data_IF_909125970735
#
_entry.id   IF_909125970735
#
_cell.length_a   1.000
_cell.length_b   1.000
_cell.length_c   1.000
_cell.angle_alpha   90.00
_cell.angle_beta   90.00
_cell.angle_gamma   90.00
#
_symmetry.space_group_name_H-M   'P 1'
#
loop_
_entity.id
_entity.type
_entity.pdbx_description
1 polymer ?
#
# COMPACT_ATOMS: atom_id res chain seq x y z
N UNK A 1 4.66 15.31 25.05
CA UNK A 1 4.32 17.01 25.31
C UNK A 1 5.03 17.16 23.92
N UNK A 2 6.07 16.60 23.24
CA UNK A 2 6.69 17.49 22.25
C UNK A 2 5.78 17.63 20.73
N UNK A 3 5.65 16.27 20.48
CA UNK A 3 4.74 15.82 18.90
C UNK A 3 4.01 16.91 18.75
N UNK A 4 2.31 16.52 20.04
CA UNK A 4 1.30 17.32 19.02
C UNK A 4 1.70 19.17 19.12
N UNK A 5 2.82 19.60 19.19
CA UNK A 5 3.14 20.75 19.28
C UNK A 5 3.64 21.05 17.41
N UNK A 6 4.82 20.05 17.39
CA UNK A 6 5.27 20.52 16.10
C UNK A 6 4.51 19.44 15.21
N UNK A 7 3.34 18.53 15.41
CA UNK A 7 2.37 18.84 14.62
C UNK A 7 1.32 19.79 14.33
N UNK A 8 0.97 20.17 15.12
CA UNK A 8 0.12 21.74 14.52
C UNK A 8 1.25 22.90 14.58
N UNK A 9 2.39 22.92 14.55
CA UNK A 9 3.22 23.95 13.81
C UNK A 9 3.35 23.44 12.33
N UNK A 10 3.61 22.27 11.44
CA UNK A 10 3.40 21.80 10.40
C UNK A 10 1.87 21.75 10.05
N UNK A 11 0.55 21.50 10.38
CA UNK A 11 -0.14 22.01 10.27
C UNK A 11 -1.04 23.51 9.81
N UNK A 12 0.10 24.49 10.70
CA UNK A 12 -0.27 25.82 10.59
C UNK A 12 0.62 25.94 9.22
N UNK A 13 2.09 25.65 9.27
CA UNK A 13 2.63 25.64 8.34
C UNK A 13 2.04 25.67 6.81
N UNK A 14 1.26 24.38 6.68
CA UNK A 14 0.82 24.19 5.69
C UNK A 14 -0.42 24.64 5.49
N UNK A 15 -1.12 25.45 6.59
CA UNK A 15 -2.40 26.49 5.87
C UNK A 15 -2.24 27.76 5.65
N UNK A 16 -0.34 28.10 6.24
CA UNK A 16 -0.09 29.01 5.72
C UNK A 16 0.44 29.47 4.03
N UNK A 17 1.12 28.10 3.90
CA UNK A 17 1.53 27.80 2.00
C UNK A 17 0.35 27.93 1.30
N UNK A 18 -0.77 27.56 1.91
CA UNK A 18 -2.20 27.22 1.03
C UNK A 18 -2.88 28.15 0.81
N UNK A 19 -2.79 29.85 1.75
CA UNK A 19 -3.33 30.87 2.14
C UNK A 19 -2.82 31.66 1.08
N UNK A 20 -1.18 31.52 0.91
CA UNK A 20 -0.98 31.94 -0.43
C UNK A 20 -1.25 32.26 -1.60
N UNK A 21 -2.33 32.28 -2.00
CA UNK A 21 -3.39 32.16 -3.56
C UNK A 21 -2.15 33.40 -4.13
N UNK A 22 -1.38 33.33 -5.12
CA UNK A 22 -0.93 34.02 -6.40
C UNK A 22 0.46 34.01 -6.47
N UNK A 23 1.06 32.93 -6.81
CA UNK A 23 2.01 33.36 -8.23
C UNK A 23 1.75 32.53 -8.97
N UNK A 24 1.88 32.98 -10.61
CA UNK A 24 1.66 32.11 -11.96
C UNK A 24 3.15 30.98 -12.08
N UNK A 25 3.04 29.96 -12.65
CA UNK A 25 3.75 28.44 -13.10
C UNK A 25 4.72 28.06 -12.20
N UNK A 26 4.58 26.94 -11.70
CA UNK A 26 5.14 25.75 -12.02
C UNK A 26 6.71 26.27 -11.43
N UNK A 27 6.80 26.23 -10.31
CA UNK A 27 7.51 25.16 -9.29
C UNK A 27 6.71 24.48 -7.86
N UNK A 28 6.43 23.67 -7.82
CA UNK A 28 6.35 23.14 -6.43
C UNK A 28 7.46 23.19 -5.68
N UNK A 29 8.15 24.24 -5.16
CA UNK A 29 9.19 24.66 -4.87
C UNK A 29 9.82 23.24 -3.88
N UNK A 30 10.96 22.84 -4.51
CA UNK A 30 12.25 22.35 -3.57
C UNK A 30 11.40 21.86 -2.21
N UNK A 31 11.02 23.15 -1.30
CA UNK A 31 10.96 23.63 -0.12
C UNK A 31 9.46 22.86 0.63
N UNK A 32 8.50 22.93 -0.85
CA UNK A 32 7.23 22.15 0.00
C UNK A 32 7.60 20.84 -0.71
N UNK A 33 8.51 20.11 -1.47
CA UNK A 33 8.58 18.72 -1.57
C UNK A 33 9.49 18.15 -0.19
N UNK A 34 10.38 19.02 0.16
CA UNK A 34 11.05 18.58 1.27
C UNK A 34 10.39 18.92 2.75
N UNK A 35 9.08 19.83 2.58
CA UNK A 35 8.15 19.46 4.03
C UNK A 35 7.34 18.21 3.86
N UNK A 36 6.61 17.77 2.71
CA UNK A 36 6.13 16.66 2.29
C UNK A 36 7.22 15.32 3.03
N UNK A 37 8.63 14.81 2.44
CA UNK A 37 9.54 14.09 2.72
C UNK A 37 9.45 14.24 4.44
N UNK A 38 9.92 15.76 5.23
CA UNK A 38 9.92 15.61 6.50
C UNK A 38 9.29 15.15 7.07
N UNK A 39 7.64 15.45 6.61
CA UNK A 39 6.67 14.95 7.41
C UNK A 39 5.84 13.57 6.91
N UNK A 40 6.48 12.93 6.04
CA UNK A 40 6.31 11.72 6.20
C UNK A 40 7.39 10.49 7.02
N UNK A 41 8.48 11.25 6.79
CA UNK A 41 9.27 10.93 7.75
C UNK A 41 9.07 10.71 9.32
N UNK A 42 8.71 11.69 10.03
CA UNK A 42 7.70 11.80 11.00
C UNK A 42 6.83 10.65 11.26
N UNK A 43 6.31 10.49 10.63
CA UNK A 43 5.25 9.56 10.62
C UNK A 43 5.50 7.54 9.88
N UNK A 44 6.34 7.68 9.42
CA UNK A 44 7.37 6.63 8.89
C UNK A 44 7.67 5.74 10.50
N UNK A 45 8.91 6.81 10.94
CA UNK A 45 9.17 5.99 12.41
C UNK A 45 8.16 5.67 13.45
N UNK A 46 6.95 6.08 13.25
CA UNK A 46 6.17 6.20 14.07
C UNK A 46 5.74 4.34 14.43
N UNK A 47 5.04 4.22 15.22
CA UNK A 47 4.22 2.89 15.62
C UNK A 47 3.43 2.79 14.95
N UNK A 48 2.96 1.90 14.28
CA UNK A 48 1.74 1.46 13.41
C UNK A 48 0.11 2.24 13.31
N UNK A 49 -0.31 2.01 15.01
CA UNK A 49 -1.30 2.59 15.45
C UNK A 49 -1.29 4.07 15.51
N UNK A 50 -0.24 4.76 15.57
CA UNK A 50 0.13 6.46 15.36
C UNK A 50 0.03 6.55 14.10
N UNK A 51 0.49 6.06 13.03
CA UNK A 51 0.40 6.60 11.90
C UNK A 51 -0.98 6.13 11.52
N UNK A 52 -1.69 5.00 11.42
CA UNK A 52 -3.27 5.26 11.24
C UNK A 52 -3.93 6.17 11.72
N UNK A 53 -3.80 6.53 12.89
CA UNK A 53 -4.26 7.60 13.80
C UNK A 53 -3.95 9.05 12.88
N UNK A 54 -2.92 9.05 12.45
CA UNK A 54 -2.12 10.63 11.97
C UNK A 54 -2.85 10.63 10.61
N UNK A 55 -3.39 9.26 9.74
CA UNK A 55 -3.77 9.44 8.75
C UNK A 55 -5.06 9.66 8.56
N UNK A 56 -6.03 9.13 9.61
CA UNK A 56 -7.57 9.35 9.91
C UNK A 56 -7.53 10.82 10.47
N UNK A 57 -6.89 11.59 11.18
CA UNK A 57 -6.73 12.92 11.49
C UNK A 57 -6.60 14.34 10.35
N UNK A 58 -5.89 13.38 9.23
CA UNK A 58 -5.26 14.17 7.82
C UNK A 58 -6.99 14.18 7.10
N UNK A 59 -7.76 12.71 7.01
CA UNK A 59 -8.74 12.53 6.65
C UNK A 59 -9.98 13.37 6.85
N UNK A 60 -10.24 13.61 8.16
CA UNK A 60 -10.64 14.56 9.24
C UNK A 60 -11.02 15.85 8.98
N UNK A 61 -9.43 16.03 8.28
CA UNK A 61 -9.75 17.37 8.48
C UNK A 61 -9.47 18.05 6.92
N UNK A 62 -9.24 17.65 5.83
CA UNK A 62 -9.07 17.63 4.88
C UNK A 62 -10.15 16.94 3.67
N UNK A 63 -10.57 15.55 4.42
CA UNK A 63 -11.94 14.90 3.58
C UNK A 63 -13.26 15.77 3.60
N UNK A 64 -12.92 16.83 4.23
CA UNK A 64 -14.55 17.48 4.24
C UNK A 64 -15.44 18.02 3.07
N UNK A 65 -16.09 18.00 2.53
CA UNK A 65 -16.80 18.79 1.45
C UNK A 65 -17.97 18.90 1.77
N UNK A 66 -19.06 20.37 1.36
CA UNK A 66 -19.93 20.42 1.70
C UNK A 66 -20.63 19.97 0.36
N UNK A 67 -20.64 19.40 -0.23
CA UNK A 67 -21.36 19.49 -2.15
C UNK A 67 -21.57 17.90 -1.66
N UNK A 68 -20.70 17.23 -0.62
CA UNK A 68 -21.20 15.59 -0.69
C UNK A 68 -21.30 15.19 0.80
N UNK A 69 -22.52 13.85 1.47
CA UNK A 69 -22.84 13.55 2.42
C UNK A 69 -22.28 12.34 2.20
N UNK A 70 -21.30 12.16 3.61
CA UNK A 70 -21.38 10.77 4.01
C UNK A 70 -21.88 10.53 4.81
N UNK A 71 -22.05 8.95 4.33
CA UNK A 71 -23.74 8.03 5.26
C UNK A 71 -22.76 6.80 5.60
N UNK A 72 -22.53 6.25 6.81
CA UNK A 72 -21.98 5.11 7.66
C UNK A 72 -22.65 4.13 6.96
N UNK A 73 -22.34 2.27 6.53
CA UNK A 73 -22.85 1.47 6.68
C UNK A 73 -21.55 0.52 6.83
N UNK A 74 -22.58 -0.07 6.71
CA UNK A 74 -21.32 -1.96 7.00
C UNK A 74 -22.20 -3.16 5.48
N UNK A 75 -20.62 -3.84 5.33
CA UNK A 75 -20.79 -4.65 4.74
C UNK A 75 -20.57 -5.99 5.19
N UNK A 76 -21.33 -6.94 6.00
CA UNK A 76 -21.40 -7.28 7.07
C UNK A 76 -21.10 -7.24 8.04
N UNK A 77 -19.65 -7.53 8.76
CA UNK A 77 -19.29 -6.71 9.76
C UNK A 77 -18.13 -5.46 9.24
N UNK A 78 -17.62 -5.50 8.57
CA UNK A 78 -16.66 -4.89 7.79
C UNK A 78 -17.64 -3.03 7.78
N UNK A 79 -16.97 -2.12 8.43
CA UNK A 79 -17.40 -0.55 8.31
C UNK A 79 -17.34 0.06 6.47
N UNK A 80 -17.88 0.78 6.12
CA UNK A 80 -18.03 1.31 4.96
C UNK A 80 -18.92 2.30 4.68
N UNK A 81 -18.31 3.38 3.64
CA UNK A 81 -19.24 4.71 3.87
C UNK A 81 -19.24 4.73 1.96
N UNK A 82 -20.77 5.77 2.47
CA UNK A 82 -21.22 6.21 1.42
C UNK A 82 -21.22 7.70 1.23
N UNK A 83 -20.01 7.90 0.08
CA UNK A 83 -19.70 9.33 -0.14
C UNK A 83 -20.92 9.88 -1.71
N UNK A 84 -21.81 10.49 -1.22
CA UNK A 84 -23.14 10.78 -2.24
C UNK A 84 -22.82 12.17 -2.10
N UNK A 85 -23.06 12.41 -3.65
CA UNK A 85 -23.50 14.04 -4.11
C UNK A 85 -24.53 14.95 -3.66
N UNK A 86 -24.59 16.00 -3.22
CA UNK A 86 -25.72 16.51 -2.72
C UNK A 86 -26.22 17.64 -3.48
N UNK A 87 -26.50 16.85 -4.70
CA UNK A 87 -27.16 17.25 -5.74
C UNK A 87 -28.05 16.07 -6.64
N UNK A 88 -29.15 16.79 -7.27
CA UNK A 88 -29.25 15.53 -8.68
C UNK A 88 -28.14 15.82 -9.31
N UNK A 89 -27.92 14.36 -10.16
CA UNK A 89 -26.88 13.80 -10.98
C UNK A 89 -27.67 12.63 -11.30
N UNK A 90 -27.58 12.64 -12.58
CA UNK A 90 -27.70 11.03 -13.92
C UNK A 90 -27.00 10.11 -13.67
N UNK A 91 -27.34 9.37 -14.23
CA UNK A 91 -26.85 7.74 -13.72
C UNK A 91 -26.83 6.95 -12.30
N UNK A 92 -26.74 5.72 -13.03
CA UNK A 92 -26.25 4.70 -11.86
C UNK A 92 -24.92 4.42 -11.88
N UNK A 93 -23.99 4.97 -12.33
CA UNK A 93 -22.55 4.68 -12.20
C UNK A 93 -21.93 5.01 -10.61
N UNK A 94 -21.31 4.05 -10.13
CA UNK A 94 -20.70 4.55 -8.93
C UNK A 94 -19.19 4.03 -8.90
N UNK A 95 -18.31 4.65 -8.30
CA UNK A 95 -16.75 4.47 -7.76
C UNK A 95 -16.93 2.95 -6.31
N UNK A 96 -16.50 1.55 -6.63
CA UNK A 96 -16.10 1.33 -5.74
C UNK A 96 -14.45 1.47 -5.30
N UNK A 97 -14.33 2.32 -4.31
CA UNK A 97 -13.35 2.77 -3.36
C UNK A 97 -12.07 1.67 -3.07
N UNK A 98 -11.14 1.44 -3.28
CA UNK A 98 -10.42 0.36 -2.35
C UNK A 98 -8.94 1.94 -1.90
N UNK A 99 -8.45 1.93 -0.75
CA UNK A 99 -7.59 3.03 -0.45
C UNK A 99 -6.30 2.75 0.00
N UNK A 100 -5.47 3.38 -0.20
CA UNK A 100 -4.40 3.24 -0.16
C UNK A 100 -3.78 3.06 1.26
N UNK A 101 -2.28 2.69 1.47
CA UNK A 101 -1.82 2.52 2.87
C UNK A 101 -0.59 1.47 3.30
N UNK A 102 -0.35 0.78 1.91
CA UNK A 102 0.58 0.04 1.60
C UNK A 102 0.11 -1.38 2.63
N UNK A 103 -1.34 -1.74 2.41
CA UNK A 103 -1.90 -2.87 3.32
C UNK A 103 -2.28 -2.59 4.47
N UNK A 104 -1.15 -1.94 5.42
CA UNK A 104 -1.16 -1.73 6.75
C UNK A 104 -1.45 -0.65 7.41
N UNK A 105 -2.07 0.37 6.50
CA UNK A 105 -2.45 1.69 7.48
C UNK A 105 -3.89 2.02 6.39
N UNK A 106 -4.38 3.83 6.65
CA UNK A 106 -5.15 3.79 5.92
C UNK A 106 -6.88 3.37 6.67
N UNK A 107 -8.01 4.04 5.44
CA UNK A 107 -9.05 3.83 6.23
C UNK A 107 -9.94 4.50 5.41
N UNK A 108 -11.29 4.24 5.08
CA UNK A 108 -12.67 5.27 4.45
C UNK A 108 -12.41 6.54 5.42
N UNK A 109 -12.10 7.16 6.47
CA UNK A 109 -11.99 8.41 7.30
C UNK A 109 -10.71 8.90 6.15
N UNK A 110 -9.58 8.14 6.18
CA UNK A 110 -8.11 8.66 5.57
C UNK A 110 -8.62 8.83 4.24
N UNK A 111 -9.42 7.94 3.28
CA UNK A 111 -9.22 7.84 1.97
C UNK A 111 -10.61 9.05 1.27
N UNK A 112 -11.25 9.94 2.78
CA UNK A 112 -12.39 11.24 2.08
C UNK A 112 -11.24 12.15 1.32
N UNK A 113 -10.07 12.67 1.70
CA UNK A 113 -9.10 13.18 1.24
C UNK A 113 -9.41 13.27 -0.73
N UNK A 114 -9.33 11.96 -1.23
CA UNK A 114 -9.63 11.46 -2.37
C UNK A 114 -11.54 11.00 -2.78
N UNK A 115 -11.99 10.63 -1.96
CA UNK A 115 -13.37 9.98 -2.66
C UNK A 115 -14.29 11.24 -2.26
N UNK A 116 -14.29 12.03 -1.35
CA UNK A 116 -14.85 13.31 -1.41
C UNK A 116 -14.56 14.13 -2.60
N UNK A 117 -13.13 14.65 -3.02
CA UNK A 117 -13.06 15.32 -4.70
C UNK A 117 -13.38 13.90 -5.40
N UNK A 118 -13.42 12.90 -5.55
CA UNK A 118 -14.07 12.02 -6.83
C UNK A 118 -15.32 12.13 -6.48
N UNK A 119 -16.24 12.07 -6.09
CA UNK A 119 -18.01 12.56 -5.91
C UNK A 119 -18.06 13.62 -6.20
N UNK A 120 -17.60 14.87 -5.66
CA UNK A 120 -17.78 16.07 -5.88
C UNK A 120 -17.16 16.95 -7.19
N UNK A 121 -16.19 16.53 -7.95
CA UNK A 121 -15.99 16.92 -9.33
C UNK A 121 -16.56 15.91 -10.09
N UNK A 122 -16.89 14.62 -10.25
CA UNK A 122 -17.17 13.84 -11.13
C UNK A 122 -18.75 13.93 -11.23
N UNK A 123 -19.65 14.64 -10.05
CA UNK A 123 -20.64 14.49 -10.02
C UNK A 123 -21.10 12.69 -10.26
N UNK A 124 -20.51 11.79 -9.21
CA UNK A 124 -20.54 10.65 -8.96
C UNK A 124 -20.53 10.21 -7.82
N UNK A 125 -21.67 9.58 -7.11
CA UNK A 125 -21.36 8.73 -5.80
C UNK A 125 -19.73 7.44 -5.73
N UNK A 126 -19.61 7.63 -4.44
CA UNK A 126 -18.28 6.23 -3.90
C UNK A 126 -18.34 5.71 -3.19
N UNK A 127 -18.48 4.21 -3.27
CA UNK A 127 -18.41 3.70 -2.08
C UNK A 127 -17.11 3.22 -1.69
N UNK A 128 -16.79 3.59 -0.04
CA UNK A 128 -15.16 3.19 0.34
C UNK A 128 -15.52 2.02 1.26
N UNK A 129 -14.78 1.37 1.67
CA UNK A 129 -14.64 0.51 2.59
C UNK A 129 -13.76 -0.12 3.67
N UNK A 130 -13.38 -0.26 4.50
CA UNK A 130 -12.74 -0.30 5.90
C UNK A 130 -12.16 -1.87 5.77
N UNK A 131 -11.43 -2.28 4.42
CA UNK A 131 -10.98 -3.81 4.60
C UNK A 131 -9.51 -3.63 5.39
N UNK A 132 -9.65 -5.24 6.26
CA UNK A 132 -8.90 -5.53 6.83
C UNK A 132 -7.59 -5.26 6.89
N UNK A 133 -6.47 -4.61 7.85
CA UNK A 133 -5.53 -4.66 7.63
C UNK A 133 -4.26 -5.58 7.97
N UNK A 134 -3.13 -5.42 7.72
CA UNK A 134 -1.85 -6.12 7.70
C UNK A 134 -1.33 -5.49 8.76
N UNK A 135 -0.53 -5.94 9.98
CA UNK A 135 -0.03 -6.93 10.21
C UNK A 135 -1.23 -8.10 10.47
N UNK A 136 -2.39 -7.43 11.50
CA UNK A 136 -3.57 -8.31 12.38
C UNK A 136 -4.47 -8.97 11.32
N UNK A 137 -4.23 -8.89 9.57
CA UNK A 137 -5.12 -10.00 8.89
C UNK A 137 -4.33 -9.68 7.26
N UNK A 138 -3.59 -10.29 7.54
CA UNK A 138 -2.19 -10.38 5.86
C UNK A 138 -3.14 -10.54 5.02
N UNK A 139 -2.70 -11.07 3.37
CA UNK A 139 -2.98 -11.82 2.54
C UNK A 139 -3.77 -12.98 2.62
N UNK A 140 -4.79 -13.44 2.57
CA UNK A 140 -5.74 -12.42 1.74
C UNK A 140 -6.90 -11.95 1.62
N UNK A 141 -6.68 -11.50 3.24
CA UNK A 141 -7.95 -10.97 3.85
C UNK A 141 -8.83 -9.75 3.01
N UNK A 142 -7.53 -8.82 2.73
CA UNK A 142 -8.14 -7.44 2.62
C UNK A 142 -8.63 -7.71 0.50
N UNK A 143 -8.15 -8.95 0.01
CA UNK A 143 -8.71 -9.09 -1.15
C UNK A 143 -10.60 -9.83 -1.19
N UNK A 144 -10.55 -10.74 -0.04
CA UNK A 144 -12.09 -11.25 0.48
C UNK A 144 -12.78 -10.00 0.71
N UNK A 145 -12.45 -9.13 1.44
CA UNK A 145 -13.04 -7.95 1.67
C UNK A 145 -13.66 -6.87 0.61
N UNK A 146 -12.44 -6.83 -0.03
CA UNK A 146 -12.92 -6.40 -1.84
C UNK A 146 -13.73 -7.07 -2.94
N UNK A 147 -13.67 -8.34 -1.94
CA UNK A 147 -14.71 -9.17 -3.35
C UNK A 147 -16.46 -9.09 -2.46
N UNK A 148 -16.31 -8.96 -0.98
CA UNK A 148 -17.23 -9.11 -0.15
C UNK A 148 -17.86 -7.45 -0.66
N UNK A 149 -17.31 -6.32 -0.28
CA UNK A 149 -17.78 -5.04 -1.37
C UNK A 149 -18.38 -4.83 -2.25
N UNK A 150 -17.36 -5.32 -3.35
CA UNK A 150 -18.18 -5.75 -4.73
C UNK A 150 -19.92 -6.40 -5.27
N UNK A 151 -19.90 -7.23 -4.18
CA UNK A 151 -20.91 -8.50 -3.73
C UNK A 151 -21.87 -7.74 -3.09
N UNK A 152 -21.37 -6.56 -2.38
CA UNK A 152 -22.81 -5.65 -1.46
C UNK A 152 -23.19 -4.53 -2.60
N UNK A 153 -21.97 -4.50 -3.27
CA UNK A 153 -22.97 -3.03 -4.57
C UNK A 153 -23.81 -3.86 -5.46
N UNK A 154 -23.82 -4.90 -6.23
CA UNK A 154 -24.49 -5.77 -6.36
C UNK A 154 -25.76 -6.78 -6.11
N UNK A 155 -25.74 -6.39 -4.80
CA UNK A 155 -27.06 -6.56 -4.33
C UNK A 155 -27.72 -5.22 -4.08
N UNK A 156 -26.93 -4.38 -3.98
CA UNK A 156 -27.39 -2.83 -3.81
C UNK A 156 -28.44 -2.85 -5.07
N UNK A 157 -28.58 -3.75 -6.33
CA UNK A 157 -28.99 -3.22 -7.21
C UNK A 157 -27.78 -2.80 -8.57
N UNK A 158 -26.78 -2.19 -8.30
CA UNK A 158 -25.63 -1.93 -9.15
C UNK A 158 -25.41 -2.83 -10.09
N UNK A 159 -25.29 -3.00 -11.68
CA UNK A 159 -24.43 -4.01 -12.78
C UNK A 159 -23.16 -3.54 -12.25
N UNK A 160 -22.19 -4.45 -12.89
CA UNK A 160 -21.21 -4.88 -13.22
C UNK A 160 -20.59 -3.80 -13.62
N UNK A 161 -21.40 -3.22 -14.86
CA UNK A 161 -20.88 -2.17 -16.02
C UNK A 161 -22.10 -0.89 -15.60
N UNK A 162 -22.26 -0.69 -14.60
CA UNK A 162 -22.76 0.70 -13.66
C UNK A 162 -21.25 0.96 -12.56
N UNK A 163 -20.13 -0.14 -12.67
CA UNK A 163 -18.88 -0.11 -11.08
C UNK A 163 -17.69 0.68 -11.67
N UNK A 164 -17.25 1.03 -11.36
CA UNK A 164 -16.12 1.57 -11.88
C UNK A 164 -15.39 1.19 -10.44
N UNK A 165 -13.96 0.35 -10.32
CA UNK A 165 -13.22 0.49 -9.64
C UNK A 165 -12.35 1.17 -9.32
N UNK A 166 -11.48 2.15 -8.47
CA UNK A 166 -10.64 3.12 -8.45
C UNK A 166 -10.27 2.46 -6.99
N UNK A 167 -8.90 3.13 -7.05
CA UNK A 167 -7.99 2.92 -6.08
C UNK A 167 -6.36 3.66 -5.92
N UNK A 168 -5.80 4.11 -4.93
CA UNK A 168 -4.51 4.78 -5.04
C UNK A 168 -3.71 3.83 -4.29
N UNK A 169 -2.45 3.70 -4.91
CA UNK A 169 -1.23 2.85 -4.03
C UNK A 169 -1.50 1.48 -3.97
N UNK A 170 -1.64 1.02 -2.82
CA UNK A 170 -1.76 -0.18 -2.43
C UNK A 170 -3.00 -0.85 -2.84
N UNK A 171 -4.02 0.35 -2.47
CA UNK A 171 -5.69 0.53 -3.04
C UNK A 171 -6.05 -0.36 -4.81
N UNK A 172 -4.67 0.69 -5.37
CA UNK A 172 -4.52 0.74 -6.98
C UNK A 172 -4.51 -1.25 -6.95
N UNK A 173 -3.34 -1.36 -6.12
CA UNK A 173 -2.92 -3.27 -6.76
C UNK A 173 -4.37 -3.35 -5.67
N UNK A 174 -5.52 -3.41 -4.71
CA UNK A 174 -6.36 -4.06 -4.64
C UNK A 174 -7.63 -3.95 -5.37
N UNK A 175 -7.26 -3.16 -6.19
CA UNK A 175 -8.72 -2.79 -7.31
C UNK A 175 -8.39 -4.01 -8.33
N UNK A 176 -7.13 -4.26 -8.74
CA UNK A 176 -6.54 -4.90 -9.82
C UNK A 176 -6.94 -6.36 -9.34
N UNK A 177 -5.94 -6.77 -8.12
CA UNK A 177 -6.22 -8.24 -7.60
C UNK A 177 -7.61 -8.40 -7.38
N UNK A 178 -8.83 -7.96 -6.78
CA UNK A 178 -10.09 -7.88 -6.84
C UNK A 178 -10.37 -8.06 -8.60
N UNK A 179 -9.71 -7.52 -9.36
CA UNK A 179 -10.50 -7.78 -10.46
C UNK A 179 -9.86 -9.21 -11.73
N UNK A 180 -8.44 -9.64 -11.21
CA UNK A 180 -8.24 -10.86 -11.29
C UNK A 180 -8.87 -11.66 -10.82
N UNK A 181 -9.27 -12.03 -9.49
CA UNK A 181 -9.99 -12.81 -8.79
C UNK A 181 -11.62 -13.28 -9.46
N UNK A 182 -12.12 -11.49 -10.33
CA UNK A 182 -13.58 -12.27 -10.40
C UNK A 182 -13.59 -12.22 -11.75
N UNK A 183 -12.30 -11.95 -13.08
CA UNK A 183 -11.87 -13.22 -13.87
C UNK A 183 -11.54 -14.74 -13.72
N UNK A 184 -10.84 -15.04 -12.98
CA UNK A 184 -10.64 -16.44 -12.61
C UNK A 184 -11.98 -17.03 -12.11
N UNK A 185 -12.85 -16.07 -11.56
CA UNK A 185 -14.19 -17.16 -10.82
C UNK A 185 -14.99 -16.84 -12.43
N UNK A 186 -14.48 -16.28 -13.15
CA UNK A 186 -15.86 -16.56 -14.29
C UNK A 186 -16.80 -15.40 -14.54
N UNK A 187 -16.68 -14.33 -13.69
CA UNK A 187 -17.66 -13.25 -12.73
C UNK A 187 -17.59 -12.27 -13.94
N UNK A 188 -18.71 -11.47 -14.13
CA UNK A 188 -19.03 -9.78 -14.84
C UNK A 188 -17.95 -9.21 -13.91
N UNK A 189 -16.41 -8.55 -14.91
CA UNK A 189 -16.11 -7.53 -14.59
C UNK A 189 -16.47 -6.03 -14.67
N UNK A 190 -15.85 -5.13 -13.66
CA UNK A 190 -16.45 -3.81 -13.76
C UNK A 190 -16.62 -3.32 -14.65
N UNK A 191 -16.75 -1.88 -15.01
CA UNK A 191 -17.15 -0.81 -15.95
C UNK A 191 -15.64 -0.77 -17.16
N UNK A 192 -14.25 -0.16 -15.96
CA UNK A 192 -13.10 -0.14 -15.57
C UNK A 192 -12.66 0.33 -14.49
N UNK A 193 -11.30 0.33 -14.89
CA UNK A 193 -10.51 0.67 -13.44
C UNK A 193 -9.66 2.38 -13.61
N UNK A 194 -10.04 2.50 -12.37
CA UNK A 194 -8.90 4.11 -11.99
C UNK A 194 -7.51 4.10 -11.01
N UNK A 195 -7.07 3.80 -11.57
CA UNK A 195 -5.80 3.80 -10.89
C UNK A 195 -4.59 4.89 -10.33
N UNK A 196 -4.57 5.90 -9.72
CA UNK A 196 -3.65 6.34 -8.66
C UNK A 196 -2.32 5.98 -7.99
N UNK A 197 -1.36 6.35 -9.01
CA UNK A 197 0.26 5.69 -7.91
C UNK A 197 0.36 4.48 -7.98
N UNK A 198 -0.12 3.46 -8.48
CA UNK A 198 -1.06 1.91 -8.22
C UNK A 198 0.32 0.99 -7.76
N UNK A 199 0.69 0.43 -6.51
CA UNK A 199 1.99 -0.37 -6.32
C UNK A 199 0.88 -2.01 -6.65
N UNK A 200 1.88 -2.19 -7.97
CA UNK A 200 1.72 -3.18 -8.74
C UNK A 200 2.43 -4.43 -8.46
N UNK A 201 4.05 -4.35 -8.26
CA UNK A 201 4.59 -5.14 -8.24
C UNK A 201 5.52 -5.12 -7.07
N UNK A 202 4.66 -6.13 -5.96
CA UNK A 202 5.90 -6.01 -4.53
C UNK A 202 6.94 -7.13 -4.67
N UNK A 203 7.46 -7.39 -5.69
CA UNK A 203 8.82 -8.11 -6.41
C UNK A 203 9.90 -6.61 -6.21
N UNK A 204 9.51 -5.57 -6.12
CA UNK A 204 10.44 -4.52 -6.30
C UNK A 204 11.51 -4.45 -8.02
N UNK A 205 10.77 -5.32 -9.10
CA UNK A 205 11.20 -5.32 -10.39
C UNK A 205 11.53 -3.91 -11.04
N UNK A 206 11.05 -3.29 -10.71
CA UNK A 206 11.09 -1.91 -11.50
C UNK A 206 11.96 -1.19 -11.41
N UNK A 207 12.66 -0.58 -12.17
CA UNK A 207 13.89 0.11 -12.31
C UNK A 207 13.79 1.68 -11.36
N UNK A 208 12.74 2.10 -11.08
CA UNK A 208 12.38 3.62 -10.37
C UNK A 208 12.86 3.63 -8.85
N UNK A 209 12.57 1.98 -8.28
CA UNK A 209 12.75 1.68 -6.99
C UNK A 209 14.31 1.92 -6.89
N UNK A 210 15.22 2.08 -7.80
CA UNK A 210 16.56 2.15 -7.59
C UNK A 210 16.62 3.79 -7.86
N UNK A 211 16.07 4.34 -9.48
CA UNK A 211 16.58 5.41 -9.62
C UNK A 211 15.98 6.02 -8.92
N UNK A 212 14.54 6.66 -8.62
CA UNK A 212 13.72 7.23 -7.71
C UNK A 212 14.31 7.56 -6.24
N UNK A 213 14.96 6.57 -5.37
CA UNK A 213 14.93 6.56 -4.17
C UNK A 213 15.44 7.31 -3.65
N UNK A 214 16.10 8.43 -4.21
CA UNK A 214 16.75 9.85 -3.23
C UNK A 214 15.72 11.01 -3.48
N UNK A 215 14.85 10.73 -4.54
CA UNK A 215 13.69 11.79 -5.31
C UNK A 215 12.15 11.56 -4.65
N UNK A 216 12.15 10.88 -4.48
CA UNK A 216 10.84 10.28 -3.92
C UNK A 216 10.51 11.02 -2.20
N UNK A 217 9.31 11.73 -1.80
CA UNK A 217 9.38 12.61 -0.67
C UNK A 217 8.55 11.86 -0.21
N UNK A 218 7.94 10.35 -0.50
CA UNK A 218 6.98 9.86 0.25
C UNK A 218 7.38 8.45 0.59
N UNK A 219 7.37 7.71 -0.67
CA UNK A 219 8.20 6.24 -0.25
C UNK A 219 9.45 5.98 -0.32
N UNK A 220 10.16 5.21 -0.08
CA UNK A 220 11.83 4.35 0.33
C UNK A 220 10.96 2.74 0.76
N UNK A 221 12.67 2.15 -0.12
CA UNK A 221 12.48 0.92 -0.11
C UNK A 221 12.43 0.26 1.18
N UNK A 222 13.08 0.71 2.54
CA UNK A 222 12.50 0.10 4.03
C UNK A 222 11.12 -0.06 4.13
N UNK A 223 10.45 1.51 3.64
CA UNK A 223 8.74 1.26 4.51
C UNK A 223 8.56 0.65 3.27
N UNK A 224 8.51 -0.26 2.29
CA UNK A 224 7.72 -0.71 0.89
C UNK A 224 8.54 -2.49 1.48
N UNK A 225 9.24 -2.54 2.20
CA UNK A 225 10.26 -3.97 2.97
C UNK A 225 8.68 -4.15 3.62
N UNK A 226 9.12 -3.34 4.55
CA UNK A 226 7.74 -3.51 6.14
C UNK A 226 6.29 -3.28 5.67
N UNK A 227 5.67 -3.02 4.93
CA UNK A 227 5.09 -3.59 4.02
C UNK A 227 4.60 -4.17 3.43
N UNK A 228 5.81 -5.16 2.48
CA UNK A 228 5.68 -6.54 2.34
C UNK A 228 5.74 -7.36 2.96
N UNK A 229 6.82 -7.41 3.90
CA UNK A 229 6.89 -8.22 5.65
C UNK A 229 4.98 -8.58 5.96
N UNK A 230 4.38 -7.23 6.43
CA UNK A 230 3.26 -7.23 6.96
C UNK A 230 2.15 -7.81 6.26
N UNK A 231 2.43 -7.49 4.96
CA UNK A 231 1.04 -7.91 4.08
C UNK A 231 0.81 -9.51 3.70
N UNK A 232 2.46 -9.82 3.22
CA UNK A 232 2.87 -10.77 3.04
C UNK A 232 3.70 -11.66 3.84
N UNK A 233 3.83 -12.23 4.96
CA UNK A 233 4.79 -12.93 5.90
C UNK A 233 5.22 -13.73 5.90
N UNK A 234 4.21 -14.95 4.62
CA UNK A 234 4.90 -15.90 4.03
C UNK A 234 5.77 -15.91 3.10
N UNK A 235 6.08 -14.77 2.35
CA UNK A 235 6.98 -14.74 1.48
C UNK A 235 8.58 -14.15 2.24
N UNK A 236 8.72 -14.20 3.34
CA UNK A 236 9.71 -13.87 4.41
C UNK A 236 10.56 -15.15 4.15
N UNK A 237 11.75 -15.47 3.63
CA UNK A 237 12.47 -16.54 4.04
C UNK A 237 13.06 -16.32 5.41
N UNK A 238 12.50 -17.97 5.98
CA UNK A 238 13.56 -18.16 7.43
C UNK A 238 14.64 -18.10 6.99
N UNK A 239 15.63 -17.01 7.44
CA UNK A 239 16.55 -16.88 8.10
C UNK A 239 17.29 -18.64 8.45
N UNK A 240 17.73 -19.79 7.46
CA UNK A 240 18.27 -20.79 8.12
C UNK A 240 19.53 -20.28 9.08
N UNK A 241 19.27 -20.11 10.52
CA UNK A 241 19.97 -20.44 11.33
C UNK A 241 21.30 -21.28 10.66
N UNK A 242 22.37 -21.04 10.47
CA UNK A 242 23.41 -21.89 9.67
C UNK A 242 23.75 -22.69 10.76
N UNK A 243 22.93 -24.20 11.25
CA UNK A 243 22.86 -25.43 11.66
C UNK A 243 24.12 -25.67 11.03
N UNK A 244 25.32 -25.41 11.48
CA UNK A 244 26.66 -26.34 11.45
C UNK A 244 26.06 -27.51 11.78
N UNK A 245 26.07 -28.48 10.92
CA UNK A 245 26.04 -29.97 10.74
C UNK A 245 27.18 -30.65 11.84
N UNK A 246 26.33 -30.80 13.18
CA UNK A 246 27.51 -31.81 14.55
C UNK A 246 27.83 -32.63 13.69
N UNK A 247 28.58 -33.27 12.55
CA UNK A 247 29.19 -34.12 11.92
C UNK A 247 30.40 -34.02 12.48
N UNK A 248 30.25 -35.84 13.23
CA UNK A 248 31.75 -36.25 14.00
C UNK A 248 31.50 -35.91 15.67
N UNK A 249 31.03 -36.28 16.28
CA UNK A 249 31.44 -37.09 17.25
C UNK A 249 30.94 -38.39 17.95
N UNK A 250 31.71 -39.65 17.21
CA UNK A 250 31.81 -40.62 18.03
C UNK A 250 30.37 -41.82 18.16
N UNK A 251 30.54 -42.62 17.80
CA UNK A 251 29.98 -43.92 18.36
C UNK A 251 29.94 -43.82 19.24
N UNK A 252 28.15 -44.38 19.80
CA UNK A 252 27.73 -44.72 20.95
C UNK A 252 26.90 -46.10 20.64
N UNK A 253 27.55 -47.66 21.28
CA UNK A 253 26.87 -48.36 21.17
C UNK A 253 25.49 -48.45 22.23
N UNK A 254 24.76 -49.28 20.92
CA UNK A 254 23.64 -49.39 21.53
C UNK A 254 23.56 -50.26 23.17
N UNK A 255 22.69 -50.12 24.74
CA UNK A 255 22.71 -50.97 25.85
C UNK A 255 22.12 -50.13 26.56
N UNK A 256 21.31 -49.27 26.64
CA UNK A 256 20.54 -49.91 27.95
C UNK A 256 19.14 -49.08 28.23
N UNK A 257 17.73 -49.57 28.60
CA UNK A 257 16.61 -49.38 28.84
C UNK A 257 17.17 -48.96 30.28
N UNK A 258 15.42 -48.48 30.56
CA UNK A 258 14.68 -48.23 31.46
C UNK A 258 15.04 -47.78 33.00
N UNK A 259 15.10 -47.04 33.92
CA UNK A 259 14.51 -46.59 35.20
C UNK A 259 15.25 -45.12 35.47
N UNK A 260 14.54 -44.11 35.57
CA UNK A 260 14.19 -43.31 36.90
C UNK A 260 13.10 -42.21 36.53
N UNK A 261 11.84 -42.35 37.34
CA UNK A 261 11.30 -41.21 37.66
C UNK A 261 11.39 -40.86 38.79
N UNK A 262 12.14 -39.77 38.71
CA UNK A 262 12.06 -39.38 40.53
C UNK A 262 13.02 -37.93 40.26
N UNK A 263 12.35 -36.54 40.74
CA UNK A 263 12.81 -35.35 41.81
C UNK A 263 13.44 -34.71 40.67
N UNK A 264 13.02 -33.66 39.81
CA UNK A 264 13.62 -32.62 39.15
C UNK A 264 14.10 -31.35 40.78
N UNK A 265 14.91 -31.40 40.84
CA UNK A 265 15.66 -30.38 41.97
C UNK A 265 15.73 -28.56 41.27
N UNK A 266 15.47 -27.90 42.24
CA UNK A 266 15.30 -26.57 41.65
C UNK A 266 16.36 -25.97 40.73
N UNK A 267 17.75 -26.25 40.94
CA UNK A 267 18.87 -26.48 40.37
C UNK A 267 18.83 -25.87 38.63
N UNK A 268 18.01 -26.91 38.11
CA UNK A 268 17.95 -27.15 36.89
C UNK A 268 16.78 -25.92 35.96
N UNK A 269 16.14 -25.31 37.01
CA UNK A 269 15.22 -24.53 36.49
C UNK A 269 15.96 -22.66 36.60
N UNK A 270 16.68 -22.38 37.01
CA UNK A 270 18.03 -21.49 36.71
C UNK A 270 18.18 -21.66 35.81
N UNK A 271 18.97 -22.74 35.11
CA UNK A 271 20.00 -22.90 34.22
C UNK A 271 19.52 -22.65 32.48
N UNK A 272 18.48 -23.62 32.67
CA UNK A 272 17.05 -22.88 31.92
C UNK A 272 16.70 -21.63 31.55
N UNK A 273 16.43 -20.95 32.65
CA UNK A 273 16.10 -19.82 32.44
C UNK A 273 17.38 -18.44 31.41
N UNK A 274 18.33 -18.85 32.64
CA UNK A 274 19.97 -18.35 31.76
C UNK A 274 19.89 -18.70 30.37
N UNK A 275 19.61 -19.65 29.68
CA UNK A 275 20.12 -20.45 28.35
C UNK A 275 19.04 -18.99 27.64
N UNK A 276 17.63 -19.72 27.68
CA UNK A 276 16.50 -19.03 27.26
C UNK A 276 17.19 -16.79 27.27
N UNK A 277 17.46 -16.82 28.43
CA UNK A 277 17.97 -14.98 28.46
C UNK A 277 19.34 -14.93 27.68
N UNK A 278 20.21 -15.62 27.56
CA UNK A 278 21.24 -15.61 26.28
C UNK A 278 20.86 -16.14 25.01
N UNK A 279 19.54 -17.03 24.58
CA UNK A 279 18.98 -17.20 23.54
C UNK A 279 18.23 -15.53 22.82
N UNK A 280 17.62 -15.06 24.20
CA UNK A 280 17.20 -13.84 23.49
C UNK A 280 17.60 -12.98 23.41
N UNK A 281 18.68 -12.53 24.22
CA UNK A 281 20.06 -11.37 24.04
C UNK A 281 20.40 -12.03 22.95
N UNK A 282 20.71 -12.89 22.20
CA UNK A 282 21.53 -13.27 20.85
C UNK A 282 20.17 -13.03 20.02
N UNK A 283 18.59 -13.36 19.97
CA UNK A 283 17.86 -12.65 19.17
C UNK A 283 18.11 -11.21 18.58
N UNK A 284 17.92 -10.80 19.65
CA UNK A 284 17.86 -9.24 20.04
C UNK A 284 19.04 -8.78 18.92
N UNK A 285 20.52 -8.91 19.34
CA UNK A 285 21.64 -8.48 18.25
C UNK A 285 21.43 -9.09 17.40
N UNK A 286 21.16 -10.52 17.18
CA UNK A 286 20.62 -10.07 15.31
C UNK A 286 20.07 -9.36 14.76
N UNK A 287 18.78 -9.03 15.51
CA UNK A 287 17.69 -8.09 14.64
C UNK A 287 18.36 -6.85 14.86
N UNK A 288 19.52 -6.30 15.62
CA UNK A 288 20.11 -4.55 15.33
C UNK A 288 20.85 -5.59 14.04
N UNK A 289 21.68 -6.29 14.02
CA UNK A 289 22.66 -6.33 12.89
C UNK A 289 21.69 -6.51 11.22
N UNK A 290 20.72 -7.40 11.46
CA UNK A 290 19.72 -7.51 10.38
C UNK A 290 19.51 -5.74 9.98
N UNK A 291 18.76 -5.26 10.80
CA UNK A 291 18.21 -3.50 10.85
C UNK A 291 19.81 -2.95 10.47
N UNK A 292 20.64 -2.97 10.99
CA UNK A 292 21.68 -2.11 10.55
C UNK A 292 22.52 -2.56 9.05
N UNK A 293 22.20 -3.90 8.81
CA UNK A 293 22.42 -3.97 7.49
C UNK A 293 21.43 -3.85 6.26
N UNK A 294 20.22 -3.36 6.79
CA UNK A 294 19.16 -2.76 5.93
C UNK A 294 19.30 -1.20 6.17
N UNK A 295 19.60 -0.92 6.98
CA UNK A 295 20.23 0.63 7.12
C UNK A 295 21.51 1.54 6.21
N UNK A 296 23.08 0.52 6.55
CA UNK A 296 23.76 0.67 5.39
C UNK A 296 23.36 0.50 4.14
N UNK A 297 22.70 -0.64 3.54
CA UNK A 297 22.01 -0.75 2.06
C UNK A 297 21.44 0.36 1.51
N UNK A 298 21.02 1.67 2.69
CA UNK A 298 19.70 2.80 2.44
C UNK A 298 21.02 4.13 2.13
N UNK A 299 22.43 4.14 2.55
CA UNK A 299 22.83 4.64 2.57
C UNK A 299 23.97 4.98 2.08
N UNK A 300 24.74 3.79 1.15
CA UNK A 300 25.36 4.31 -0.37
C UNK A 300 24.73 4.47 -1.27
N UNK A 301 25.16 6.05 -1.60
CA UNK A 301 24.52 6.18 -3.25
C UNK A 301 24.79 5.36 -4.38
N UNK A 302 23.77 4.63 -4.42
CA UNK A 302 23.91 3.66 -5.52
C UNK A 302 23.93 4.06 -7.10
N UNK A 303 24.92 3.56 -7.88
CA UNK A 303 25.29 4.28 -9.08
C UNK A 303 23.88 3.26 -9.99
N UNK A 304 23.26 4.05 -10.91
CA UNK A 304 22.11 3.41 -11.90
C UNK A 304 22.82 2.16 -12.44
N UNK A 305 22.09 0.87 -12.19
CA UNK A 305 22.62 -0.01 -12.78
C UNK A 305 23.27 -0.99 -11.41
N UNK A 306 22.86 -1.05 -10.04
CA UNK A 306 23.68 -1.77 -9.52
C UNK A 306 22.44 -2.64 -8.96
N UNK A 307 22.82 -3.85 -9.37
CA UNK A 307 22.31 -5.18 -8.58
C UNK A 307 22.23 -5.77 -7.17
N UNK A 308 22.86 -4.80 -6.57
CA UNK A 308 23.08 -5.11 -5.05
C UNK A 308 21.95 -5.51 -4.56
N UNK A 309 21.51 -4.19 -4.93
CA UNK A 309 19.68 -4.01 -3.84
C UNK A 309 18.64 -5.26 -4.07
N UNK A 310 18.72 -5.44 -5.48
CA UNK A 310 17.40 -6.67 -5.85
C UNK A 310 18.05 -7.70 -5.11
N UNK A 311 19.11 -8.19 -5.09
CA UNK A 311 19.73 -9.52 -4.47
C UNK A 311 19.42 -9.59 -3.04
N UNK A 312 19.81 -8.41 -2.47
CA UNK A 312 19.68 -8.09 -1.25
C UNK A 312 17.78 -8.60 -0.88
N UNK A 313 17.30 -7.73 -1.56
CA UNK A 313 15.71 -7.92 -1.70
C UNK A 313 15.32 -9.99 -1.85
N UNK A 314 16.20 -10.54 -2.69
CA UNK A 314 15.74 -11.57 -3.24
C UNK A 314 16.38 -12.60 -2.17
N UNK A 315 16.91 -12.36 -1.07
CA UNK A 315 17.97 -12.95 0.23
C UNK A 315 17.18 -12.80 1.05
N UNK A 316 15.96 -11.73 0.98
CA UNK A 316 14.99 -11.42 2.03
C UNK A 316 13.45 -12.20 2.07
N UNK A 317 13.37 -12.24 0.73
CA UNK A 317 11.64 -12.49 0.19
C UNK A 317 11.59 -13.17 -1.24
N UNK A 318 11.02 -14.43 -1.35
CA UNK A 318 10.54 -15.15 -2.42
C UNK A 318 9.62 -14.41 -3.26
N UNK A 319 10.54 -14.28 -4.49
CA UNK A 319 10.06 -13.60 -5.07
C UNK A 319 9.04 -14.17 -5.88
N UNK A 320 8.89 -15.54 -5.90
CA UNK A 320 8.36 -16.15 -6.87
C UNK A 320 6.72 -16.18 -6.39
N UNK A 321 7.05 -16.29 -4.85
CA UNK A 321 5.49 -16.32 -3.70
C UNK A 321 5.03 -15.00 -4.45
N UNK A 322 6.04 -13.45 -4.30
CA UNK A 322 5.50 -12.37 -4.30
C UNK A 322 4.86 -12.35 -5.82
N UNK A 323 5.00 -12.73 -7.00
CA UNK A 323 4.33 -13.01 -8.02
C UNK A 323 3.01 -13.65 -8.48
N UNK A 324 2.03 -13.81 -6.96
CA UNK A 324 1.06 -14.31 -7.18
C UNK A 324 0.19 -12.94 -7.58
N UNK A 325 -0.44 -13.28 -8.72
CA UNK A 325 -1.29 -12.26 -9.16
C UNK A 325 -2.49 -11.15 -8.31
N UNK A 326 -2.63 -11.88 -7.64
CA UNK A 326 -3.41 -11.53 -6.47
C UNK A 326 -2.60 -10.57 -5.08
N UNK A 327 -1.22 -11.31 -5.12
CA UNK A 327 -0.38 -10.17 -4.54
C UNK A 327 0.03 -9.11 -5.46
N UNK A 328 0.74 -9.67 -6.71
CA UNK A 328 1.17 -8.43 -7.62
C UNK A 328 0.43 -8.61 -8.72
N UNK A 329 -0.55 -7.80 -9.38
CA UNK A 329 -1.35 -8.08 -9.89
C UNK A 329 -0.35 -7.83 -11.42
N UNK A 330 0.42 -6.88 -11.49
CA UNK A 330 1.43 -7.07 -12.78
C UNK A 330 1.78 -7.96 -13.12
N UNK A 331 1.68 -9.59 -12.95
CA UNK A 331 1.97 -10.58 -12.87
C UNK A 331 0.82 -11.58 -13.49
N UNK A 332 -0.66 -10.85 -13.71
CA UNK A 332 -1.78 -11.30 -13.71
C UNK A 332 -1.93 -11.30 -15.46
N UNK A 333 -2.80 -12.63 -16.04
CA UNK A 333 -3.55 -12.18 -17.57
C UNK A 333 -4.40 -10.88 -17.25
N UNK A 334 -4.22 -9.78 -18.23
CA UNK A 334 -5.11 -9.09 -18.38
C UNK A 334 -5.90 -9.24 -19.86
N UNK A 335 -6.22 -10.22 -20.44
CA UNK A 335 -6.92 -10.08 -22.07
C UNK A 335 -8.39 -10.58 -21.40
N UNK A 336 -9.12 -9.97 -21.98
CA UNK A 336 -10.46 -9.03 -21.92
C UNK A 336 -11.09 -8.41 -20.54
N UNK A 337 -9.62 -7.86 -20.09
CA UNK A 337 -9.71 -6.56 -18.63
C UNK A 337 -10.52 -5.28 -19.17
N UNK A 338 -11.32 -4.70 -18.80
CA UNK A 338 -11.76 -3.66 -18.63
C UNK A 338 -10.69 -2.63 -18.79
N UNK A 339 -11.54 -1.56 -19.96
CA UNK A 339 -10.56 -0.06 -20.01
C UNK A 339 -9.97 -0.07 -18.39
N UNK A 340 -9.13 0.74 -18.40
CA UNK A 340 -8.00 1.03 -17.23
C UNK A 340 -7.34 2.54 -17.82
N UNK A 341 -7.56 3.57 -16.50
CA UNK A 341 -6.90 4.77 -16.72
C UNK A 341 -5.99 4.51 -15.38
N UNK A 342 -4.97 5.36 -15.98
CA UNK A 342 -3.51 5.11 -15.00
C UNK A 342 -2.97 6.97 -14.96
N UNK A 343 -2.77 7.09 -13.38
CA UNK A 343 -2.21 7.74 -12.99
C UNK A 343 -0.53 7.92 -12.58
N UNK A 344 0.42 8.59 -12.81
CA UNK A 344 1.86 8.35 -11.69
C UNK A 344 2.25 10.06 -11.73
N UNK A 345 3.07 10.21 -10.42
CA UNK A 345 4.20 11.15 -10.62
C UNK A 345 5.11 10.84 -11.17
N UNK A 346 6.06 11.48 -12.06
CA UNK A 346 7.38 11.43 -11.93
C UNK A 346 8.73 11.01 -10.97
N UNK A 347 8.37 12.15 -10.18
CA UNK A 347 9.44 11.53 -8.74
C UNK A 347 8.87 10.27 -8.02
N UNK A 348 8.10 9.43 -8.27
CA UNK A 348 7.81 8.09 -7.69
C UNK A 348 8.73 6.73 -8.18
N UNK A 349 8.99 6.32 -7.05
CA UNK A 349 9.23 4.82 -6.84
C UNK A 349 8.58 3.55 -7.96
N UNK A 350 7.21 4.40 -7.43
CA UNK A 350 6.37 3.04 -8.29
C UNK A 350 6.08 3.48 -9.93
N UNK A 351 7.16 4.72 -9.93
CA UNK A 351 6.59 5.15 -11.27
C UNK A 351 6.97 3.80 -13.08
N UNK A 352 7.69 2.83 -12.28
CA UNK A 352 8.03 1.45 -13.20
C UNK A 352 6.94 0.95 -13.19
N UNK A 353 6.18 0.72 -12.19
CA UNK A 353 4.67 -0.22 -11.77
C UNK A 353 3.70 0.21 -12.61
N UNK A 354 3.40 1.42 -12.60
CA UNK A 354 2.77 2.27 -13.88
C UNK A 354 2.81 2.12 -15.16
N UNK A 355 4.24 2.24 -15.34
CA UNK A 355 4.80 1.95 -17.06
C UNK A 355 4.84 0.71 -17.38
N UNK A 356 5.07 -0.55 -16.18
CA UNK A 356 5.30 -1.82 -16.36
C UNK A 356 3.87 -2.04 -16.64
N UNK A 357 2.91 -1.94 -15.98
CA UNK A 357 1.19 -2.13 -15.53
C UNK A 357 0.82 -1.57 -17.36
N UNK A 358 1.03 -0.69 -18.22
CA UNK A 358 0.40 -0.08 -19.35
C UNK A 358 1.04 -1.28 -20.29
N UNK A 359 2.11 -0.96 -20.23
CA UNK A 359 2.98 -1.95 -21.26
C UNK A 359 2.29 -3.11 -21.59
N UNK A 360 2.38 -4.00 -20.26
CA UNK A 360 1.60 -5.13 -20.25
C UNK A 360 0.43 -5.29 -20.65
N UNK A 361 -0.65 -4.57 -20.11
CA UNK A 361 -2.10 -4.44 -20.17
C UNK A 361 -2.40 -4.27 -22.04
N UNK A 362 -1.76 -3.46 -22.58
CA UNK A 362 -1.53 -2.66 -23.81
C UNK A 362 -1.45 -4.13 -24.80
N UNK A 363 -0.47 -4.71 -24.62
CA UNK A 363 0.22 -5.89 -24.88
C UNK A 363 -0.62 -7.31 -24.73
N UNK A 364 -1.43 -7.14 -23.80
CA UNK A 364 -2.94 -8.01 -24.00
C UNK A 364 -4.07 -7.65 -24.25
N UNK A 365 -4.19 -6.47 -25.17
CA UNK A 365 -4.98 -5.97 -25.91
C UNK A 365 -6.15 -4.84 -25.24
N UNK A 366 -5.88 -4.67 -23.34
CA UNK A 366 -6.19 -4.04 -22.93
C UNK A 366 -6.75 -1.99 -23.74
N UNK A 367 -8.02 -1.43 -23.60
CA UNK A 367 -7.82 -0.25 -23.44
C UNK A 367 -7.26 0.57 -22.59
N UNK A 368 -5.88 0.79 -22.11
CA UNK A 368 -5.58 1.14 -21.26
C UNK A 368 -4.36 2.75 -21.73
N UNK A 369 -5.02 3.64 -20.89
CA UNK A 369 -3.77 5.19 -20.86
C UNK A 369 -3.20 5.46 -19.42
N UNK A 370 -2.19 5.95 -19.60
CA UNK A 370 -1.38 6.50 -18.58
C UNK A 370 -0.96 7.85 -18.40
N UNK A 371 -1.38 8.42 -17.54
CA UNK A 371 -0.70 10.12 -17.43
C UNK A 371 0.47 10.14 -16.41
N UNK A 372 1.64 10.72 -17.02
CA UNK A 372 2.77 10.86 -16.08
C UNK A 372 2.90 12.62 -15.70
N UNK A 373 2.85 12.13 -14.73
CA UNK A 373 2.22 14.60 -14.25
C UNK A 373 3.97 14.50 -13.58
N UNK A 374 4.58 15.81 -14.02
CA UNK A 374 5.57 16.08 -13.90
C UNK A 374 5.39 16.88 -12.49
N UNK A 375 7.10 16.78 -11.88
CA UNK A 375 7.14 17.17 -10.62
C UNK A 375 6.07 16.58 -9.56
N UNK A 376 5.35 15.37 -9.87
CA UNK A 376 4.41 15.13 -8.68
C UNK A 376 5.13 13.94 -8.21
N UNK A 377 4.65 13.97 -6.26
CA UNK A 377 4.89 12.46 -5.89
C UNK A 377 4.04 11.68 -6.21
N UNK A 378 4.05 10.45 -5.10
CA UNK A 378 3.15 9.58 -4.63
C UNK A 378 1.60 9.85 -4.42
N UNK A 379 0.69 9.56 -5.17
CA UNK A 379 -0.66 9.77 -4.73
C UNK A 379 -0.76 11.59 -4.67
N UNK A 380 -0.22 12.09 -5.16
CA UNK A 380 -0.45 13.64 -5.42
C UNK A 380 -1.50 14.23 -5.29
N UNK A 381 -2.80 13.93 -6.02
CA UNK A 381 -4.29 14.33 -5.93
C UNK A 381 -4.69 14.10 -5.03
N UNK A 382 -4.19 13.74 -3.75
CA UNK A 382 -4.47 14.14 -2.35
C UNK A 382 -3.93 15.55 -1.94
N UNK A 383 -3.41 16.28 -2.62
CA UNK A 383 -3.22 17.67 -2.37
C UNK A 383 -3.84 18.65 -3.06
N UNK A 384 -4.03 19.82 -2.33
CA UNK A 384 -5.11 20.92 -2.75
C UNK A 384 -5.24 21.89 -3.68
N UNK A 385 -3.76 21.03 -4.78
CA UNK A 385 -3.33 22.27 -5.68
C UNK A 385 -4.05 21.90 -6.92
N UNK A 386 -4.13 23.00 -8.06
CA UNK A 386 -4.53 22.49 -9.74
C UNK A 386 -4.23 21.58 -10.16
N UNK A 387 -2.82 21.15 -9.90
CA UNK A 387 -2.46 19.50 -11.06
C UNK A 387 -3.22 18.56 -10.27
N UNK A 388 -3.38 18.44 -9.12
CA UNK A 388 -5.00 17.62 -8.29
C UNK A 388 -5.71 17.35 -8.59
N UNK A 389 -6.53 18.28 -8.90
CA UNK A 389 -7.66 18.92 -9.00
C UNK A 389 -7.86 18.27 -10.60
N UNK A 390 -7.15 18.83 -11.61
CA UNK A 390 -6.56 18.57 -12.97
C UNK A 390 -7.17 16.94 -12.81
N UNK A 391 -5.63 16.40 -12.32
CA UNK A 391 -5.77 15.16 -12.44
C UNK A 391 -7.25 14.54 -11.84
N UNK A 392 -7.95 14.82 -11.18
CA UNK A 392 -9.13 14.27 -10.65
C UNK A 392 -10.14 14.45 -11.53
N UNK A 393 -10.28 15.42 -12.36
CA UNK A 393 -10.94 15.77 -13.54
C UNK A 393 -10.71 14.80 -15.02
N UNK A 394 -9.49 14.37 -15.03
CA UNK A 394 -9.23 13.54 -16.04
C UNK A 394 -9.77 12.27 -15.48
N UNK A 395 -9.71 11.56 -14.20
CA UNK A 395 -10.55 10.56 -13.79
C UNK A 395 -12.24 10.67 -14.75
N UNK A 396 -13.08 11.69 -14.20
CA UNK A 396 -14.27 11.71 -15.17
C UNK A 396 -13.94 11.49 -16.44
N UNK A 397 -13.61 12.24 -17.18
CA UNK A 397 -13.07 11.96 -18.45
C UNK A 397 -13.24 10.65 -19.49
N UNK A 398 -12.24 10.10 -18.58
CA UNK A 398 -12.17 8.25 -18.66
C UNK A 398 -13.42 7.64 -18.30
N UNK A 399 -13.84 8.10 -17.01
CA UNK A 399 -15.12 7.18 -16.25
C UNK A 399 -16.39 7.69 -17.69
N UNK A 400 -16.93 8.75 -18.37
CA UNK A 400 -17.34 9.18 -19.17
C UNK A 400 -17.39 8.58 -20.28
N UNK A 401 -16.30 8.55 -20.57
CA UNK A 401 -15.90 8.04 -22.08
C UNK A 401 -15.95 6.47 -22.23
N UNK A 402 -15.91 5.56 -21.42
CA UNK A 402 -16.64 4.29 -21.32
C UNK A 402 -18.05 4.02 -21.08
N UNK A 403 -18.28 3.68 -22.77
CA UNK A 403 -19.89 3.10 -22.93
C UNK A 403 -20.46 1.99 -22.00
#
# INVERSE_FOLDING_TARGET
MNGKTELLQCERKVRRIISMRRTPKENINQSFINLIRKAHGLIENSDIEKHRHSQDQMGALFGNSREVAVTETTVGSMYAEWIRVDRPHSGKKIILYCHGGGYSTGSPLYARTLTTKLASQLSMDVFCFDYRLAPEHPYPAAVDDAQAAWDYLMLQGYGAKDIFVAGDSAGGNLALALGLRLKKQKRMLPAGFVLMSPWTDLTVSGKTHVTKADVDPVLNQNYLNEMIENYVPQAKKEQMEAVKPLQEAGTLQEGNTIQAAGTLQEGNILQAADTLREANALQEGNTLQTANTLQTAGTEKQKPGDKSANKVFEEIFDTEYLRNPEISPLFGDFTGFPPTYIQVGDLEVLMSDSTMLQKKMSGEGVAVSLDTYKNMWHVFQMGPFKTAVEAIHKCGEFIYSVQ
#
